data_IF_494536322927
#
_entry.id   IF_494536322927
#
_cell.length_a   1.000
_cell.length_b   1.000
_cell.length_c   1.000
_cell.angle_alpha   90.00
_cell.angle_beta   90.00
_cell.angle_gamma   90.00
#
_symmetry.space_group_name_H-M   'P 1'
#
loop_
_entity.id
_entity.type
_entity.pdbx_description
1 polymer ?
#
# COMPACT_ATOMS: atom_id res chain seq x y z
N UNK A 1 13.77 2.36 7.56
CA UNK A 1 15.27 2.07 7.97
C UNK A 1 15.49 3.05 8.82
N UNK A 2 14.92 4.26 7.97
CA UNK A 2 15.89 5.51 8.79
C UNK A 2 15.48 5.71 10.33
N UNK A 3 14.35 5.23 10.66
CA UNK A 3 13.73 5.80 12.14
C UNK A 3 14.97 4.33 12.79
N UNK A 4 15.88 3.26 12.52
CA UNK A 4 16.70 2.72 13.60
C UNK A 4 17.43 3.35 13.78
N UNK A 5 18.29 3.91 14.73
CA UNK A 5 19.26 4.55 14.98
C UNK A 5 21.21 3.93 14.63
N UNK A 6 20.60 2.43 14.11
CA UNK A 6 21.63 1.68 13.76
C UNK A 6 22.45 2.33 12.37
N UNK A 7 21.44 2.97 11.27
CA UNK A 7 22.04 3.75 10.38
C UNK A 7 22.47 4.86 10.60
N UNK A 8 22.16 5.61 11.34
CA UNK A 8 22.85 7.01 11.59
C UNK A 8 23.15 7.39 12.79
N UNK A 9 24.23 6.00 13.48
CA UNK A 9 24.72 6.38 14.91
C UNK A 9 25.72 7.62 14.54
N UNK A 10 26.48 7.72 13.93
CA UNK A 10 27.54 8.92 13.37
C UNK A 10 26.83 10.29 13.66
N UNK A 11 25.65 10.54 13.28
CA UNK A 11 24.93 12.43 13.54
C UNK A 11 23.99 12.19 14.94
N UNK A 12 24.06 13.37 15.48
CA UNK A 12 23.75 13.94 16.50
C UNK A 12 21.93 13.39 16.22
N UNK A 13 21.63 13.16 17.80
CA UNK A 13 20.17 12.83 17.47
C UNK A 13 19.58 14.30 17.12
N UNK A 14 20.09 15.05 17.78
CA UNK A 14 18.95 16.97 17.78
C UNK A 14 19.70 17.17 16.04
N UNK A 15 20.11 16.37 15.17
CA UNK A 15 20.42 17.10 13.64
C UNK A 15 19.37 15.48 12.74
N UNK A 16 18.76 14.93 13.52
CA UNK A 16 17.74 14.20 13.38
C UNK A 16 16.38 14.57 13.12
N UNK A 17 15.25 14.93 12.33
CA UNK A 17 14.03 14.95 12.56
C UNK A 17 13.70 13.52 11.55
N UNK A 18 12.64 12.56 12.49
CA UNK A 18 12.04 11.45 11.76
C UNK A 18 10.84 11.54 11.78
N UNK A 19 10.57 11.39 10.26
CA UNK A 19 9.13 10.78 10.27
C UNK A 19 8.94 9.40 9.19
N UNK A 20 7.87 9.24 10.42
CA UNK A 20 7.19 7.80 9.97
C UNK A 20 6.28 8.09 9.12
N UNK A 21 6.15 7.26 7.64
CA UNK A 21 5.75 7.57 6.14
C UNK A 21 4.50 6.54 6.52
N UNK A 22 3.24 6.19 6.24
CA UNK A 22 2.59 4.96 6.50
C UNK A 22 0.66 5.07 5.47
N UNK A 23 0.04 4.22 5.01
CA UNK A 23 -1.23 4.36 4.55
C UNK A 23 -2.10 3.93 5.62
N UNK A 24 -2.05 4.69 7.17
CA UNK A 24 -3.09 4.02 7.85
C UNK A 24 -4.53 4.67 7.80
N UNK A 25 -5.43 3.64 7.28
CA UNK A 25 -7.10 3.64 6.49
C UNK A 25 -7.52 3.87 8.38
N UNK A 26 -8.54 4.99 8.11
CA UNK A 26 -8.99 5.47 8.80
C UNK A 26 -10.66 5.30 8.96
N UNK A 27 -11.13 5.00 7.52
CA UNK A 27 -12.78 4.52 6.64
C UNK A 27 -12.77 3.11 7.61
N UNK A 28 -13.85 3.43 7.49
CA UNK A 28 -14.85 1.94 7.96
C UNK A 28 -15.84 1.52 6.87
N UNK A 29 -15.61 0.09 6.88
CA UNK A 29 -16.78 -0.28 5.52
C UNK A 29 -18.73 -0.34 6.17
N UNK A 30 -18.47 -0.84 7.68
CA UNK A 30 -19.58 -0.69 8.17
C UNK A 30 -19.44 -0.26 9.36
N UNK A 31 -20.72 -0.20 10.59
CA UNK A 31 -20.42 0.36 11.71
C UNK A 31 -19.24 -0.45 12.53
N UNK A 32 -18.95 -1.68 12.13
CA UNK A 32 -18.16 -2.68 13.09
C UNK A 32 -16.68 -2.99 12.18
N UNK A 33 -16.92 -2.96 10.32
CA UNK A 33 -15.55 -3.55 9.86
C UNK A 33 -14.90 -2.08 9.50
N UNK A 34 -13.47 -1.67 10.12
CA UNK A 34 -13.04 -0.93 9.63
C UNK A 34 -12.00 -1.56 8.04
N UNK A 35 -11.55 -0.99 7.69
CA UNK A 35 -10.74 -0.76 5.88
C UNK A 35 -9.49 -1.60 7.06
N UNK A 36 -8.84 -2.43 6.52
CA UNK A 36 -7.87 -3.13 7.00
C UNK A 36 -6.52 -2.16 6.27
N UNK A 37 -5.53 -2.09 7.47
CA UNK A 37 -4.64 -0.93 6.44
C UNK A 37 -3.65 -2.04 5.52
N UNK A 38 -3.07 -2.98 6.08
CA UNK A 38 -2.84 -4.30 5.63
C UNK A 38 -3.34 -4.30 4.29
N UNK A 39 -4.68 -4.26 4.15
CA UNK A 39 -5.35 -4.66 2.58
C UNK A 39 -5.39 -4.01 2.01
N UNK A 40 -5.47 -2.08 2.29
CA UNK A 40 -5.04 -0.64 1.73
C UNK A 40 -3.25 -1.09 1.03
N UNK A 41 -2.65 -1.42 1.64
CA UNK A 41 -0.91 -1.72 1.70
C UNK A 41 -0.80 -2.61 0.68
N UNK A 42 -1.92 -4.04 0.44
CA UNK A 42 -1.06 -5.25 -0.64
C UNK A 42 -2.09 -4.84 -1.99
N UNK A 43 -3.10 -3.95 -1.99
CA UNK A 43 -4.10 -3.20 -3.23
C UNK A 43 -2.77 -2.58 -3.88
N UNK A 44 -2.06 -1.33 -2.62
CA UNK A 44 -1.03 -0.85 -3.64
C UNK A 44 0.46 -1.48 -4.04
N UNK A 45 0.49 -2.42 -3.80
CA UNK A 45 2.00 -3.12 -3.57
C UNK A 45 1.48 -3.82 -5.05
N UNK A 46 0.11 -4.67 -5.15
CA UNK A 46 0.13 -5.43 -6.55
C UNK A 46 -0.19 -4.64 -7.41
N UNK A 47 -0.78 -3.39 -7.47
CA UNK A 47 -0.78 -2.16 -8.52
C UNK A 47 0.38 -1.98 -9.41
N UNK A 48 1.21 -1.38 -8.13
CA UNK A 48 2.61 -0.89 -8.59
C UNK A 48 3.60 -1.56 -8.91
N UNK A 49 3.51 -2.99 -8.33
CA UNK A 49 4.50 -4.22 -8.60
C UNK A 49 4.05 -4.59 -9.99
N UNK A 50 2.85 -4.79 -10.80
CA UNK A 50 2.28 -4.86 -12.07
C UNK A 50 2.98 -4.16 -12.93
N UNK A 51 2.34 -3.13 -12.27
CA UNK A 51 3.25 -1.36 -13.23
C UNK A 51 4.79 -1.53 -13.94
N UNK A 52 5.38 -1.30 -12.30
CA UNK A 52 6.68 -0.92 -13.08
C UNK A 52 7.65 -2.14 -12.49
N UNK A 53 7.08 -3.17 -12.48
CA UNK A 53 8.31 -4.40 -12.03
C UNK A 53 7.76 -5.63 -12.93
N UNK A 54 6.80 -5.32 -13.38
CA UNK A 54 6.41 -6.54 -14.06
C UNK A 54 5.82 -7.89 -13.52
N UNK A 55 5.50 -7.68 -12.18
CA UNK A 55 5.06 -8.96 -11.18
C UNK A 55 3.22 -8.99 -11.34
N UNK A 56 3.30 -10.42 -11.15
CA UNK A 56 1.45 -10.48 -11.46
C UNK A 56 1.24 -10.79 -10.07
N UNK A 57 -0.05 -10.35 -10.30
CA UNK A 57 -1.14 -10.32 -8.59
C UNK A 57 -0.52 -11.60 -7.78
N UNK A 58 -0.65 -12.62 -8.30
CA UNK A 58 -0.09 -14.15 -7.81
C UNK A 58 1.46 -14.09 -7.06
N UNK A 59 1.81 -13.42 -7.75
CA UNK A 59 3.50 -13.50 -7.34
C UNK A 59 3.64 -11.99 -5.84
N UNK A 60 3.03 -11.33 -5.83
CA UNK A 60 2.68 -10.06 -4.98
C UNK A 60 2.21 -11.07 -3.71
N UNK A 61 1.21 -11.42 -4.17
CA UNK A 61 0.46 -11.91 -2.57
C UNK A 61 1.26 -13.53 -2.73
N UNK A 62 2.26 -13.70 -3.14
CA UNK A 62 2.79 -15.05 -2.80
C UNK A 62 4.04 -14.55 -1.87
N UNK A 63 4.38 -13.67 -2.35
CA UNK A 63 5.74 -12.32 -1.08
C UNK A 63 5.18 -11.94 0.14
N UNK A 64 3.87 -11.67 -0.12
CA UNK A 64 3.48 -10.53 0.80
C UNK A 64 3.82 -10.65 2.22
N UNK A 65 3.14 -12.52 2.85
CA UNK A 65 3.75 -12.85 4.48
C UNK A 65 5.38 -12.46 4.41
N UNK A 66 6.68 -12.32 3.67
CA UNK A 66 7.84 -12.21 4.11
C UNK A 66 7.61 -10.33 4.10
N UNK A 67 7.01 -9.62 3.59
CA UNK A 67 7.08 -8.29 3.07
C UNK A 67 6.67 -8.18 4.72
N UNK A 68 5.50 -8.56 5.52
CA UNK A 68 4.80 -8.32 6.59
C UNK A 68 5.76 -8.65 7.74
N UNK A 69 6.53 -9.76 7.84
CA UNK A 69 7.33 -9.99 8.95
C UNK A 69 8.65 -9.09 8.78
N UNK A 70 9.53 -8.34 7.86
CA UNK A 70 10.43 -7.44 7.75
C UNK A 70 9.29 -5.80 8.40
N UNK A 71 8.22 -6.04 8.05
CA UNK A 71 7.50 -4.43 8.49
C UNK A 71 7.44 -4.54 10.17
N UNK A 72 7.28 -5.76 10.58
CA UNK A 72 6.88 -6.19 12.01
C UNK A 72 8.13 -6.06 12.77
N UNK A 73 9.55 -6.78 11.87
CA UNK A 73 10.98 -6.86 12.63
C UNK A 73 11.44 -5.41 12.28
N UNK A 74 11.40 -4.31 11.72
CA UNK A 74 12.33 -3.40 11.70
C UNK A 74 11.66 -1.93 11.17
N UNK A 75 10.24 -1.96 11.15
CA UNK A 75 9.55 -0.65 10.85
C UNK A 75 8.90 -0.50 12.46
N UNK A 76 7.76 -1.30 12.82
CA UNK A 76 6.78 -1.30 13.48
C UNK A 76 7.78 -0.42 14.80
N UNK A 77 8.41 -1.67 15.19
CA UNK A 77 8.71 -0.97 16.61
C UNK A 77 9.92 -0.08 16.94
N UNK A 78 10.02 0.92 15.51
CA UNK A 78 10.68 1.98 15.69
C UNK A 78 9.69 3.19 15.44
N UNK A 79 8.23 2.86 15.36
CA UNK A 79 7.44 3.92 15.35
C UNK A 79 6.92 5.14 16.10
N UNK A 80 7.58 4.69 17.32
CA UNK A 80 7.24 5.22 18.32
C UNK A 80 8.73 6.23 18.85
N UNK A 81 9.69 6.17 18.36
CA UNK A 81 10.66 7.03 17.52
C UNK A 81 10.68 8.07 16.72
N UNK A 82 9.66 8.22 15.94
CA UNK A 82 9.14 8.84 15.10
C UNK A 82 8.96 10.35 15.52
N UNK A 83 9.59 12.13 14.87
CA UNK A 83 9.26 13.10 15.64
C UNK A 83 7.51 12.98 15.05
N UNK A 84 7.08 12.83 13.71
CA UNK A 84 6.09 13.12 13.32
C UNK A 84 5.87 11.46 12.58
N UNK A 85 4.32 11.61 12.57
CA UNK A 85 3.40 10.79 11.49
C UNK A 85 2.81 11.19 10.66
N UNK A 86 3.17 11.10 9.37
CA UNK A 86 2.57 10.93 7.83
C UNK A 86 1.65 10.43 7.59
N UNK A 87 0.42 10.46 7.88
CA UNK A 87 -0.59 9.48 7.27
C UNK A 87 -0.72 9.06 5.93
N UNK A 88 -0.10 8.73 4.69
CA UNK A 88 -0.63 8.96 3.26
C UNK A 88 -1.72 8.01 2.72
N UNK A 89 -2.49 7.45 3.87
CA UNK A 89 -3.83 7.20 3.08
C UNK A 89 -4.93 7.93 2.29
N UNK A 90 -5.66 7.95 1.12
CA UNK A 90 -6.27 8.97 0.86
C UNK A 90 -8.17 8.42 0.89
N UNK A 91 -8.76 9.24 1.06
CA UNK A 91 -10.01 8.28 1.26
C UNK A 91 -10.58 7.48 0.31
N UNK A 92 -10.43 8.22 -1.26
CA UNK A 92 -10.84 7.52 -2.19
C UNK A 92 -9.48 6.65 -2.86
N UNK A 93 -8.98 6.19 -2.51
CA UNK A 93 -7.76 5.71 -2.74
C UNK A 93 -8.57 4.30 -3.19
N UNK A 94 -9.12 3.46 -2.54
CA UNK A 94 -9.58 2.27 -2.59
C UNK A 94 -10.05 2.29 -4.66
N UNK A 95 -11.33 2.71 -3.76
CA UNK A 95 -12.50 3.60 -5.13
C UNK A 95 -11.34 3.24 -6.40
N UNK A 96 -10.74 4.17 -6.59
CA UNK A 96 -9.71 4.29 -7.09
C UNK A 96 -8.61 3.61 -7.86
N UNK A 97 -8.36 2.67 -7.47
CA UNK A 97 -7.27 1.25 -7.52
C UNK A 97 -8.36 0.77 -8.19
N UNK A 98 -9.23 0.15 -7.96
CA UNK A 98 -10.50 -0.89 -7.91
C UNK A 98 -10.07 -1.26 -9.71
N UNK A 99 -10.04 -0.50 -10.23
CA UNK A 99 -10.37 -0.74 -11.48
C UNK A 99 -9.29 -1.36 -12.34
N UNK A 100 -7.86 -0.90 -11.82
CA UNK A 100 -6.83 -1.65 -12.39
C UNK A 100 -6.53 -2.95 -11.55
N UNK A 101 -6.91 -2.96 -9.87
CA UNK A 101 -6.24 -4.10 -9.22
C UNK A 101 -7.27 -5.23 -9.94
N UNK A 102 -8.88 -5.09 -9.99
CA UNK A 102 -9.57 -6.60 -10.15
C UNK A 102 -9.47 -6.94 -11.49
N UNK A 103 -8.42 -6.35 -12.44
CA UNK A 103 -8.31 -7.21 -13.66
C UNK A 103 -7.18 -8.44 -12.87
N UNK A 104 -6.12 -7.48 -12.80
CA UNK A 104 -5.16 -8.93 -11.69
C UNK A 104 -5.40 -9.20 -11.41
N UNK A 105 -5.80 -9.12 -10.12
CA UNK A 105 -6.66 -10.34 -9.16
C UNK A 105 -7.83 -11.24 -9.75
N UNK A 106 -8.39 -10.79 -10.88
CA UNK A 106 -9.27 -12.12 -11.60
C UNK A 106 -8.35 -12.77 -12.22
N UNK A 107 -6.68 -12.93 -12.97
CA UNK A 107 -5.75 -13.25 -13.82
C UNK A 107 -5.20 -14.48 -12.74
N UNK A 108 -5.57 -14.34 -11.41
CA UNK A 108 -4.58 -15.20 -10.49
C UNK A 108 -5.37 -16.54 -10.72
N UNK A 109 -5.13 -17.76 -10.80
CA UNK A 109 -5.23 -19.09 -11.18
C UNK A 109 -5.82 -19.82 -10.00
N UNK A 110 -6.92 -20.74 -10.46
CA UNK A 110 -7.88 -21.09 -8.93
C UNK A 110 -6.75 -22.14 -8.64
N UNK A 111 -6.04 -22.67 -9.09
CA UNK A 111 -5.40 -23.69 -8.73
C UNK A 111 -4.12 -23.59 -7.76
N UNK A 112 -4.26 -22.41 -7.37
CA UNK A 112 -3.05 -22.16 -6.24
C UNK A 112 -3.29 -21.14 -5.42
N UNK A 113 -2.59 -21.60 -4.16
CA UNK A 113 -2.40 -21.47 -2.95
C UNK A 113 -3.48 -19.77 -2.77
N UNK A 114 -2.43 -18.73 -3.52
CA UNK A 114 -2.63 -17.00 -3.57
C UNK A 114 -4.13 -17.13 -4.08
N UNK A 115 -4.92 -18.31 -4.74
CA UNK A 115 -6.51 -17.45 -5.14
C UNK A 115 -7.32 -17.20 -4.18
N UNK A 116 -7.22 -17.57 -2.80
CA UNK A 116 -8.13 -17.79 -1.71
C UNK A 116 -7.91 -16.21 -1.13
N UNK A 117 -6.63 -15.59 -1.22
CA UNK A 117 -6.62 -14.48 -1.11
C UNK A 117 -7.28 -13.15 -2.25
N UNK A 118 -6.82 -13.53 -3.12
CA UNK A 118 -7.01 -12.66 -4.26
C UNK A 118 -8.60 -12.74 -4.20
N UNK A 119 -9.17 -13.63 -4.12
CA UNK A 119 -10.46 -14.15 -3.97
C UNK A 119 -11.60 -13.11 -2.74
N UNK A 120 -10.87 -12.87 -1.61
CA UNK A 120 -11.25 -12.29 0.00
C UNK A 120 -10.63 -10.93 -1.13
N UNK A 121 -9.61 -10.64 -1.36
CA UNK A 121 -9.64 -8.98 -2.33
C UNK A 121 -10.77 -8.46 -2.88
N UNK A 122 -10.92 -9.04 -3.80
CA UNK A 122 -12.10 -8.99 -4.83
C UNK A 122 -13.18 -8.64 -4.13
N UNK A 123 -13.36 -9.45 -3.17
CA UNK A 123 -15.26 -9.37 -2.28
C UNK A 123 -14.74 -7.89 -1.49
N UNK A 124 -13.72 -7.86 -0.70
CA UNK A 124 -13.59 -6.34 -0.16
C UNK A 124 -14.04 -5.29 -1.09
N UNK A 125 -13.32 -5.13 -2.37
CA UNK A 125 -13.47 -4.18 -3.53
C UNK A 125 -14.85 -4.36 -4.20
N UNK A 126 -15.91 -5.34 -3.77
CA UNK A 126 -17.47 -5.05 -4.23
C UNK A 126 -17.96 -4.10 -3.39
N UNK A 127 -17.09 -3.56 -2.19
CA UNK A 127 -17.82 -2.48 -0.92
C UNK A 127 -17.65 -1.23 -1.55
N UNK A 128 -17.16 -1.28 -2.80
CA UNK A 128 -16.46 0.02 -3.61
C UNK A 128 -17.09 0.72 -4.90
N UNK A 129 -17.50 1.23 -4.91
CA UNK A 129 -17.94 2.13 -6.60
C UNK A 129 -16.68 2.59 -7.21
N UNK A 130 -15.87 2.09 -8.28
CA UNK A 130 -14.80 2.44 -8.92
C UNK A 130 -15.21 4.18 -9.03
N UNK A 131 -14.32 4.90 -9.22
CA UNK A 131 -13.93 5.94 -9.49
C UNK A 131 -13.16 6.26 -10.55
N UNK A 132 -13.25 7.43 -11.85
CA UNK A 132 -12.20 7.59 -13.12
C UNK A 132 -10.91 8.18 -12.19
N UNK A 133 -9.91 8.29 -12.90
CA UNK A 133 -8.41 8.61 -12.58
C UNK A 133 -8.79 10.19 -13.34
N UNK A 134 -9.26 10.07 -13.71
CA UNK A 134 -9.35 11.72 -14.83
C UNK A 134 -9.10 13.50 -13.92
N UNK A 135 -9.80 13.33 -13.21
CA UNK A 135 -9.82 14.38 -11.80
C UNK A 135 -8.74 14.48 -10.87
N UNK A 136 -7.69 13.32 -10.75
CA UNK A 136 -6.79 13.09 -9.85
C UNK A 136 -5.74 13.91 -9.88
N UNK A 137 -5.34 15.25 -9.58
CA UNK A 137 -4.67 15.77 -9.77
C UNK A 137 -2.93 14.88 -10.25
N UNK A 138 -2.07 15.84 -11.04
CA UNK A 138 -0.81 14.97 -11.56
C UNK A 138 0.11 15.11 -10.18
N UNK A 139 0.08 15.65 -9.31
CA UNK A 139 1.20 15.82 -8.25
C UNK A 139 0.83 14.78 -7.01
N UNK A 140 -0.90 14.16 -7.16
CA UNK A 140 -1.16 13.61 -6.59
C UNK A 140 -0.56 12.27 -5.96
N UNK A 141 -0.17 12.22 -4.90
CA UNK A 141 0.46 10.65 -4.55
C UNK A 141 -0.18 9.09 -5.37
N UNK A 142 -1.42 9.24 -5.53
CA UNK A 142 -2.02 8.06 -6.23
C UNK A 142 -1.83 8.07 -7.81
N UNK A 143 -1.14 8.51 -8.06
CA UNK A 143 0.08 8.87 -9.64
C UNK A 143 1.04 7.81 -9.70
N UNK A 144 1.56 7.90 -8.36
CA UNK A 144 2.85 6.91 -7.99
C UNK A 144 2.18 5.17 -8.08
N UNK A 145 0.90 5.28 -8.16
CA UNK A 145 0.02 3.74 -8.70
C UNK A 145 -0.65 3.71 -9.93
N UNK A 146 -0.90 4.85 -10.72
CA UNK A 146 -2.10 4.97 -11.57
C UNK A 146 -1.42 5.36 -12.92
N UNK A 147 -0.23 6.01 -12.73
CA UNK A 147 0.60 6.52 -13.71
C UNK A 147 -0.19 8.13 -13.99
N UNK A 148 0.36 8.78 -14.99
CA UNK A 148 0.28 10.03 -15.40
C UNK A 148 0.62 11.30 -14.47
N UNK A 149 1.27 11.10 -13.45
CA UNK A 149 2.16 12.21 -12.63
C UNK A 149 2.89 12.90 -13.07
N UNK A 150 3.39 13.82 -12.79
CA UNK A 150 4.34 14.66 -13.01
C UNK A 150 5.89 14.53 -12.82
N UNK A 151 5.66 13.38 -11.77
CA UNK A 151 7.20 12.69 -11.38
C UNK A 151 7.27 11.51 -11.94
N UNK A 152 8.66 11.17 -12.07
CA UNK A 152 9.42 10.09 -11.80
C UNK A 152 9.00 9.36 -11.08
N UNK A 153 8.37 7.84 -11.10
CA UNK A 153 8.67 6.68 -10.40
C UNK A 153 9.05 5.65 -10.84
N UNK A 154 10.19 5.57 -11.98
CA UNK A 154 10.98 4.51 -12.33
C UNK A 154 12.30 4.56 -11.67
#
# INVERSE_FOLDING_TARGET
>A
HCLNDQFSYSLPTASKYKIYISCLTTLNIDDHNRIPTTDARLLRRIERDARTRGYSARATIQMWPSVRRGEERYIFPYQDSADVIFNSALIYETALLKPYIESLLFAVPKDCDEYTEAKRLLKFLNYFLPIPSDDVPKTSLMREFIGGGIYDYT
#
